data_IF_922044712905
#
_entry.id   IF_922044712905
#
_cell.length_a   1.000
_cell.length_b   1.000
_cell.length_c   1.000
_cell.angle_alpha   90.00
_cell.angle_beta   90.00
_cell.angle_gamma   90.00
#
_symmetry.space_group_name_H-M   'P 1'
#
loop_
_entity.id
_entity.type
_entity.pdbx_description
1 polymer ?
#
# COMPACT_ATOMS: atom_id res chain seq x y z
N UNK A 1 -11.59 25.47 3.54
CA UNK A 1 -10.85 25.18 3.40
C UNK A 1 -10.27 23.58 3.32
N UNK A 2 -10.55 23.37 1.92
CA UNK A 2 -10.80 22.09 1.50
C UNK A 2 -9.24 21.72 0.58
N UNK A 3 -8.48 21.00 1.36
CA UNK A 3 -7.15 20.59 0.73
C UNK A 3 -7.40 19.56 -0.13
N UNK A 4 -7.53 19.24 -1.59
CA UNK A 4 -8.12 18.84 -2.59
C UNK A 4 -6.81 17.50 -2.32
N UNK A 5 -7.78 16.00 -2.50
CA UNK A 5 -6.95 15.43 -2.73
C UNK A 5 -6.37 13.98 -1.32
N UNK A 6 -6.23 14.87 0.00
CA UNK A 6 -5.62 13.66 1.13
C UNK A 6 -6.76 12.92 1.41
N UNK A 7 -6.76 11.65 1.78
CA UNK A 7 -7.41 11.01 2.23
C UNK A 7 -6.57 9.85 3.36
N UNK A 8 -7.49 10.06 4.55
CA UNK A 8 -6.97 9.65 5.97
C UNK A 8 -7.14 8.01 5.87
N UNK A 9 -5.47 7.66 6.07
CA UNK A 9 -6.10 5.80 6.33
C UNK A 9 -5.22 5.35 7.36
N UNK A 10 -5.86 4.65 7.94
CA UNK A 10 -5.29 3.82 9.00
C UNK A 10 -3.92 3.11 8.67
N UNK A 11 -2.58 3.02 9.47
CA UNK A 11 -1.53 2.79 9.43
C UNK A 11 -1.24 1.59 10.29
N UNK A 12 -2.00 1.64 11.36
CA UNK A 12 -1.99 0.18 12.34
C UNK A 12 -2.88 0.13 13.61
N UNK A 13 -3.35 -0.82 14.05
CA UNK A 13 -3.93 -0.82 15.21
C UNK A 13 -3.03 -1.61 16.13
N UNK A 14 -3.06 -0.76 17.08
CA UNK A 14 -2.04 -1.17 18.29
C UNK A 14 -2.95 -1.31 19.79
N UNK A 15 -3.08 -2.36 20.50
CA UNK A 15 -3.14 -1.97 21.76
C UNK A 15 -1.91 -1.09 22.59
N UNK A 16 -2.44 -0.55 23.38
CA UNK A 16 -1.69 0.41 24.70
C UNK A 16 -1.61 -0.34 25.54
N UNK A 17 -0.58 -0.10 26.24
CA UNK A 17 -0.61 -0.53 27.90
C UNK A 17 -1.90 -0.91 29.09
N UNK A 18 -2.76 0.38 28.27
CA UNK A 18 -4.29 -0.18 29.19
C UNK A 18 -5.42 -1.23 28.66
N UNK A 19 -4.86 -1.60 27.66
CA UNK A 19 -6.14 -2.74 26.95
C UNK A 19 -6.87 -1.99 26.27
N UNK A 20 -6.57 -1.16 25.60
CA UNK A 20 -7.27 0.01 24.55
C UNK A 20 -6.94 -0.30 23.34
N UNK A 21 -7.79 -0.57 22.46
CA UNK A 21 -6.82 -0.44 20.58
C UNK A 21 -6.87 1.22 20.64
N UNK A 22 -5.95 1.21 20.05
CA UNK A 22 -5.48 2.68 19.26
C UNK A 22 -5.68 2.42 17.57
N UNK A 23 -5.91 3.35 17.21
CA UNK A 23 -5.55 3.52 15.61
C UNK A 23 -4.46 4.66 15.15
N UNK A 24 -3.48 4.01 14.77
CA UNK A 24 -2.73 5.29 14.59
C UNK A 24 -3.14 5.51 12.59
N UNK A 25 -3.46 6.71 12.80
CA UNK A 25 -4.14 7.83 11.24
C UNK A 25 -2.96 8.45 10.65
N UNK A 26 -2.92 8.04 9.71
CA UNK A 26 -1.94 8.90 8.59
C UNK A 26 -2.83 9.39 7.29
N UNK A 27 -1.85 10.81 7.19
CA UNK A 27 -2.91 11.61 5.79
C UNK A 27 -2.16 10.83 4.90
N UNK A 28 -2.91 10.44 3.34
CA UNK A 28 -2.10 9.60 2.93
C UNK A 28 -2.91 10.67 1.43
N UNK A 29 -1.95 10.63 0.16
CA UNK A 29 -2.39 11.19 -1.26
C UNK A 29 -2.30 9.81 -2.31
N UNK A 30 -3.81 10.05 -3.00
CA UNK A 30 -3.78 8.89 -4.07
C UNK A 30 -2.81 8.98 -5.27
N UNK A 31 -1.99 7.85 -5.34
CA UNK A 31 -0.87 7.85 -6.46
C UNK A 31 -1.53 8.37 -8.13
N UNK A 32 -0.79 9.12 -8.79
CA UNK A 32 -1.01 9.21 -9.79
C UNK A 32 -1.38 8.31 -10.99
N UNK A 33 -2.25 8.73 -12.14
CA UNK A 33 -2.30 7.67 -13.17
C UNK A 33 -1.70 7.12 -13.35
N UNK A 34 0.06 8.12 -13.98
CA UNK A 34 1.09 7.44 -14.05
C UNK A 34 1.74 6.93 -13.53
N UNK A 35 1.91 7.08 -12.67
CA UNK A 35 3.01 6.14 -11.29
C UNK A 35 2.26 4.30 -11.22
N UNK A 36 0.55 4.70 -11.74
CA UNK A 36 -0.12 3.36 -11.30
C UNK A 36 0.56 2.02 -12.44
N UNK A 37 0.70 2.66 -13.74
CA UNK A 37 0.74 1.77 -14.46
C UNK A 37 2.75 1.03 -14.88
N UNK A 38 3.02 2.12 -14.25
CA UNK A 38 4.38 1.52 -14.00
C UNK A 38 4.74 0.70 -12.58
N UNK A 39 4.03 1.05 -11.36
CA UNK A 39 3.92 -0.51 -10.91
C UNK A 39 3.18 -1.42 -11.02
N UNK A 40 2.18 -1.29 -12.03
CA UNK A 40 1.31 -2.81 -12.65
C UNK A 40 2.21 -3.43 -13.24
N UNK A 41 3.15 -3.01 -14.61
CA UNK A 41 4.07 -3.33 -14.96
C UNK A 41 4.98 -4.16 -14.02
N UNK A 42 5.78 -3.70 -13.34
CA UNK A 42 6.92 -4.05 -12.22
C UNK A 42 5.75 -4.97 -11.58
N UNK A 43 4.80 -5.14 -10.98
CA UNK A 43 4.09 -6.03 -10.23
C UNK A 43 3.73 -7.26 -10.89
N UNK A 44 3.44 -6.82 -12.32
CA UNK A 44 3.01 -8.10 -13.41
C UNK A 44 4.37 -8.91 -13.86
N UNK A 45 5.35 -7.94 -14.38
CA UNK A 45 7.09 -8.94 -14.34
C UNK A 45 6.92 -9.64 -13.17
N UNK A 46 7.38 -8.91 -11.91
CA UNK A 46 7.18 -9.76 -10.36
C UNK A 46 7.04 -11.55 -10.57
N UNK A 47 5.26 -11.27 -10.65
CA UNK A 47 4.85 -12.28 -11.27
C UNK A 47 5.53 -13.05 -11.84
N UNK A 48 5.84 -13.45 -13.38
CA UNK A 48 6.23 -13.78 -14.24
C UNK A 48 7.28 -14.57 -13.88
N UNK A 49 8.19 -13.36 -13.67
CA UNK A 49 9.56 -14.06 -12.89
C UNK A 49 10.08 -15.00 -11.75
N UNK A 50 8.76 -15.11 -10.92
CA UNK A 50 8.17 -15.71 -10.04
C UNK A 50 7.68 -17.00 -10.77
N UNK A 51 7.32 -17.24 -11.35
CA UNK A 51 6.61 -18.71 -12.30
C UNK A 51 7.67 -19.10 -12.86
N UNK A 52 8.56 -18.54 -13.54
CA UNK A 52 9.54 -19.27 -14.55
C UNK A 52 10.57 -19.40 -13.10
N UNK A 53 11.08 -19.01 -12.36
CA UNK A 53 11.86 -19.97 -11.34
C UNK A 53 11.21 -20.78 -10.77
N UNK A 54 9.65 -20.95 -10.78
CA UNK A 54 9.42 -22.14 -10.02
C UNK A 54 8.81 -23.35 -10.95
N UNK A 55 8.72 -23.06 -12.23
CA UNK A 55 8.69 -24.44 -13.11
C UNK A 55 10.27 -24.80 -13.82
N UNK A 56 11.44 -24.37 -13.26
CA UNK A 56 12.91 -24.77 -13.37
C UNK A 56 13.43 -25.38 -12.35
N UNK A 57 12.64 -25.90 -11.26
CA UNK A 57 12.82 -26.53 -10.54
C UNK A 57 12.36 -27.93 -10.01
#
# INVERSE_FOLDING_TARGET
VGREGMTLVPLALYFNDRGKVKLKLGVAKGKKLADKRETEAKRDWNRQKQRLLKQNG
#
